data_IF_851313519939
#
_entry.id   IF_851313519939
#
_cell.length_a   1.000
_cell.length_b   1.000
_cell.length_c   1.000
_cell.angle_alpha   90.00
_cell.angle_beta   90.00
_cell.angle_gamma   90.00
#
_symmetry.space_group_name_H-M   'P 1'
#
loop_
_entity.id
_entity.type
_entity.pdbx_description
1 polymer ?
#
# COMPACT_ATOMS: atom_id res chain seq x y z
N UNK A 1 8.43 -6.06 5.89
CA UNK A 1 7.34 -5.27 7.09
C UNK A 1 7.50 -3.74 7.69
N UNK A 2 9.06 -3.15 7.36
CA UNK A 2 8.89 -2.14 7.68
C UNK A 2 8.34 -0.55 6.78
N UNK A 3 8.45 -0.91 5.50
CA UNK A 3 7.55 -0.09 4.30
C UNK A 3 6.01 -0.02 4.62
N UNK A 4 5.40 -1.50 5.39
CA UNK A 4 4.19 -1.61 5.12
C UNK A 4 3.39 -0.73 6.38
N UNK A 5 4.41 -0.59 7.83
CA UNK A 5 3.87 0.28 8.15
C UNK A 5 4.13 1.66 8.28
N UNK A 6 5.09 2.01 7.46
CA UNK A 6 5.51 3.33 7.26
C UNK A 6 4.66 3.73 5.99
N UNK A 7 3.80 2.89 5.14
CA UNK A 7 2.05 3.42 4.73
C UNK A 7 1.33 3.57 5.73
N UNK A 8 1.20 2.66 6.44
CA UNK A 8 0.12 3.16 7.71
C UNK A 8 0.25 4.18 8.29
N UNK A 9 1.43 4.88 9.07
CA UNK A 9 1.85 6.09 9.65
C UNK A 9 1.41 7.09 8.49
N UNK A 10 2.03 7.33 7.37
CA UNK A 10 1.87 8.27 6.43
C UNK A 10 -0.34 7.97 6.26
N UNK A 11 -0.83 7.27 6.14
CA UNK A 11 -1.91 7.44 6.35
C UNK A 11 -2.74 8.18 7.74
N UNK A 12 -1.73 7.82 8.46
CA UNK A 12 -2.47 8.16 9.50
C UNK A 12 -2.35 9.60 9.93
N UNK A 13 -1.43 10.18 9.02
CA UNK A 13 -0.92 11.84 9.21
C UNK A 13 -1.83 12.37 7.91
N UNK A 14 -2.53 11.36 7.53
CA UNK A 14 -3.63 12.19 6.06
C UNK A 14 -2.61 12.18 4.99
N UNK A 15 -1.51 11.71 4.76
CA UNK A 15 -0.87 12.10 3.50
C UNK A 15 -1.16 10.49 2.67
N UNK A 16 -2.40 10.40 1.94
CA UNK A 16 -1.86 9.47 1.27
C UNK A 16 -1.24 8.84 -0.17
N UNK A 17 -0.44 10.31 -0.65
CA UNK A 17 0.52 9.70 -2.18
C UNK A 17 1.68 9.02 -1.53
N UNK A 18 2.84 9.82 -0.04
CA UNK A 18 3.62 8.65 -0.09
C UNK A 18 3.63 7.61 0.61
N UNK A 19 2.37 7.37 1.42
CA UNK A 19 1.54 6.08 2.08
C UNK A 19 1.38 5.01 0.36
N UNK A 20 1.25 5.63 -0.58
CA UNK A 20 0.28 4.96 -1.99
C UNK A 20 2.23 4.43 -2.22
N UNK A 21 2.67 5.26 -2.52
CA UNK A 21 4.29 4.97 -2.96
C UNK A 21 5.18 4.30 -1.93
N UNK A 22 4.88 3.82 -0.82
CA UNK A 22 5.43 2.68 0.24
C UNK A 22 4.83 2.04 -0.07
N UNK A 23 3.44 2.06 -0.06
CA UNK A 23 2.41 0.48 -0.10
C UNK A 23 3.10 -0.23 -1.53
N UNK A 24 3.04 0.28 -2.55
CA UNK A 24 3.34 -0.33 -3.89
C UNK A 24 5.00 -0.93 -3.79
N UNK A 25 5.96 -0.10 -3.81
CA UNK A 25 6.89 -0.49 -3.08
C UNK A 25 7.16 -1.84 -2.19
N UNK A 26 6.41 -1.98 -1.35
CA UNK A 26 6.37 -2.97 -0.53
C UNK A 26 5.45 -4.07 -1.36
N UNK A 27 4.56 -3.92 -1.86
CA UNK A 27 3.77 -5.22 -2.64
C UNK A 27 4.75 -5.60 -3.60
N UNK A 28 5.09 -5.00 -4.23
CA UNK A 28 5.85 -5.56 -5.87
C UNK A 28 7.53 -5.98 -4.89
N UNK A 29 7.96 -5.89 -3.70
CA UNK A 29 9.08 -6.55 -3.29
C UNK A 29 8.52 -7.88 -2.40
N UNK A 30 7.50 -7.54 -1.90
CA UNK A 30 6.84 -9.13 -1.29
C UNK A 30 6.32 -9.69 -2.50
N UNK A 31 6.20 -9.12 -3.70
CA UNK A 31 5.55 -10.59 -4.31
C UNK A 31 6.53 -10.56 -5.22
N UNK A 32 7.84 -10.16 -5.48
CA UNK A 32 9.58 -10.80 -5.84
C UNK A 32 10.31 -11.68 -5.20
N UNK A 33 10.27 -11.38 -3.63
CA UNK A 33 10.33 -11.78 -2.64
C UNK A 33 9.89 -13.42 -2.27
N UNK A 34 8.08 -13.63 -2.68
CA UNK A 34 7.63 -15.02 -2.65
C UNK A 34 6.74 -14.37 -0.58
N UNK A 35 6.74 -13.56 -0.41
CA UNK A 35 6.65 -13.17 0.90
C UNK A 35 4.80 -13.22 0.98
N UNK A 36 4.11 -13.90 1.10
CA UNK A 36 2.65 -13.66 1.37
C UNK A 36 1.74 -13.33 2.38
N UNK A 37 3.07 -13.11 3.49
CA UNK A 37 2.39 -12.49 4.35
C UNK A 37 2.81 -10.89 4.77
N UNK A 38 3.77 -10.22 3.67
CA UNK A 38 3.25 -9.20 3.57
C UNK A 38 2.55 -8.41 2.52
N UNK A 39 2.25 -9.13 1.46
CA UNK A 39 1.25 -9.15 0.70
C UNK A 39 0.01 -9.22 1.46
N UNK A 40 -0.31 -9.89 2.34
CA UNK A 40 -1.65 -9.46 2.93
C UNK A 40 -2.18 -8.41 4.27
N UNK A 41 -0.77 -7.92 4.54
CA UNK A 41 -0.91 -6.55 5.62
C UNK A 41 -0.73 -6.04 4.67
N UNK A 42 -0.33 -5.20 3.28
CA UNK A 42 -0.94 -4.45 2.34
C UNK A 42 -2.43 -4.31 1.91
N UNK A 43 -3.01 -6.09 1.61
CA UNK A 43 -4.02 -5.87 1.08
C UNK A 43 -5.07 -5.55 2.64
N UNK A 44 -5.34 -5.79 3.95
CA UNK A 44 -5.98 -4.84 4.71
C UNK A 44 -5.75 -3.61 5.26
N UNK A 45 -4.81 -3.04 4.29
CA UNK A 45 -4.42 -1.75 4.36
C UNK A 45 -5.57 -1.23 3.31
N UNK A 46 -5.87 -1.44 2.04
CA UNK A 46 -6.71 -1.27 1.20
C UNK A 46 -7.54 -0.17 1.38
N UNK A 47 -8.55 -0.62 2.26
CA UNK A 47 -9.78 -0.30 2.49
C UNK A 47 -9.84 1.21 3.03
N UNK A 48 -8.59 1.39 3.33
CA UNK A 48 -8.29 2.73 4.57
C UNK A 48 -7.18 3.96 3.28
N UNK A 49 -7.39 3.02 1.85
CA UNK A 49 -6.79 4.19 0.83
C UNK A 49 -8.15 4.32 -0.29
N UNK A 50 -9.19 3.52 0.48
CA UNK A 50 -10.40 3.82 -0.65
C UNK A 50 -10.89 5.37 -0.65
N UNK A 51 -10.98 6.06 0.99
CA UNK A 51 -11.24 7.41 0.56
C UNK A 51 -10.44 8.58 -0.17
N UNK A 52 -9.35 7.65 -0.54
CA UNK A 52 -8.54 8.61 -1.08
C UNK A 52 -8.10 7.81 -2.55
N UNK A 53 -8.97 7.37 -3.34
CA UNK A 53 -9.04 7.14 -4.43
C UNK A 53 -8.62 7.91 -5.57
N UNK A 54 -8.46 9.03 -5.68
CA UNK A 54 -8.18 9.57 -6.39
C UNK A 54 -6.50 10.60 -5.96
N UNK A 55 -5.83 10.21 -5.08
CA UNK A 55 -4.97 10.82 -4.97
C UNK A 55 -3.87 9.86 -5.61
N UNK A 56 -2.65 10.52 -5.92
CA UNK A 56 -2.07 10.21 -6.66
C UNK A 56 -1.23 8.82 -6.01
N UNK A 57 -0.55 7.82 -7.25
CA UNK A 57 -0.38 6.95 -6.79
C UNK A 57 -1.29 5.64 -5.86
N UNK A 58 -2.69 6.50 -5.36
CA UNK A 58 -3.70 5.15 -4.75
C UNK A 58 -4.14 4.19 -5.92
N UNK A 59 -4.69 4.91 -7.40
CA UNK A 59 -5.35 4.11 -8.17
C UNK A 59 -4.43 3.44 -8.44
N UNK A 60 -3.14 3.46 -9.12
CA UNK A 60 -1.93 2.45 -9.28
C UNK A 60 -1.94 0.78 -8.22
N UNK A 61 -1.56 1.76 -7.14
CA UNK A 61 -1.75 0.43 -5.36
C UNK A 61 -2.89 -0.33 -5.84
N UNK A 62 -4.31 0.39 -5.50
CA UNK A 62 -5.13 -0.67 -5.94
C UNK A 62 -5.37 -1.37 -7.04
N UNK A 63 -5.21 -0.90 -8.38
CA UNK A 63 -5.33 -1.77 -9.65
C UNK A 63 -4.19 -3.01 -9.11
N UNK A 64 -3.25 -2.63 -9.04
CA UNK A 64 -1.68 -3.87 -8.48
C UNK A 64 -2.08 -4.53 -7.52
N UNK A 65 -2.83 -4.35 -6.67
CA UNK A 65 -3.25 -5.51 -5.44
C UNK A 65 -4.63 -5.98 -5.80
N UNK A 66 -5.36 -5.77 -6.88
CA UNK A 66 -6.49 -6.13 -7.32
C UNK A 66 -6.20 -7.75 -8.66
N UNK A 67 -4.49 -8.01 -9.02
CA UNK A 67 -4.04 -8.07 -10.03
C UNK A 67 -3.15 -9.69 -9.35
#
# INVERSE_FOLDING_TARGET
MFLAYRAASYLDQKEPEPAAAAATQSLLLARRIGAPRCVSVINDLLPRFQPYAHAQGVPELLQLASA
#
